data_IF_990799150404
#
_entry.id   IF_990799150404
#
_cell.length_a   1.000
_cell.length_b   1.000
_cell.length_c   1.000
_cell.angle_alpha   90.00
_cell.angle_beta   90.00
_cell.angle_gamma   90.00
#
_symmetry.space_group_name_H-M   'P 1'
#
loop_
_entity.id
_entity.type
_entity.pdbx_description
1 polymer ?
#
# COMPACT_ATOMS: atom_id res chain seq x y z
N UNK A 1 -3.19 10.18 0.78
CA UNK A 1 -2.20 10.82 1.59
C UNK A 1 -1.07 11.14 0.28
N UNK A 2 -0.84 10.02 0.33
CA UNK A 2 0.12 9.67 -1.07
C UNK A 2 0.22 10.48 -2.57
N UNK A 3 -1.57 10.41 -3.28
CA UNK A 3 -1.24 11.37 -4.18
C UNK A 3 -1.46 12.45 -4.00
N UNK A 4 -1.69 13.04 -2.57
CA UNK A 4 -1.81 14.87 -2.20
C UNK A 4 -0.19 14.82 -2.46
N UNK A 5 0.78 13.98 -1.84
CA UNK A 5 2.10 14.20 -2.38
C UNK A 5 2.36 14.39 -3.50
N UNK A 6 2.41 13.42 -4.19
CA UNK A 6 2.38 13.19 -5.81
C UNK A 6 2.35 14.65 -6.35
N UNK A 7 0.85 15.13 -5.99
CA UNK A 7 0.48 16.31 -7.18
C UNK A 7 1.37 17.60 -6.47
N UNK A 8 1.57 17.75 -4.86
CA UNK A 8 1.82 18.90 -4.54
C UNK A 8 3.48 18.94 -5.62
N UNK A 9 4.18 17.96 -5.12
CA UNK A 9 5.65 17.89 -5.85
C UNK A 9 5.47 17.81 -7.13
N UNK A 10 4.51 17.34 -8.18
CA UNK A 10 4.53 18.16 -9.51
C UNK A 10 4.19 19.31 -9.89
N UNK A 11 3.47 20.18 -9.27
CA UNK A 11 2.68 21.48 -9.57
C UNK A 11 4.17 22.41 -9.20
N UNK A 12 5.13 21.75 -8.19
CA UNK A 12 5.89 22.97 -7.68
C UNK A 12 7.47 22.16 -8.16
N UNK A 13 7.47 23.36 -10.03
CA UNK A 13 9.25 23.28 -9.49
C UNK A 13 10.10 23.64 -8.15
N UNK A 14 11.35 23.00 -8.91
CA UNK A 14 12.48 22.88 -7.91
C UNK A 14 13.07 24.41 -8.36
N UNK A 15 13.82 25.25 -7.81
CA UNK A 15 14.64 26.42 -7.69
C UNK A 15 16.02 25.88 -7.82
N UNK A 16 16.77 26.10 -8.68
CA UNK A 16 18.26 25.94 -8.76
C UNK A 16 18.93 27.09 -9.05
N UNK A 17 20.04 27.29 -8.65
CA UNK A 17 20.65 28.29 -8.30
C UNK A 17 21.44 28.53 -9.91
N UNK A 18 21.31 29.82 -10.21
CA UNK A 18 21.75 30.23 -11.94
C UNK A 18 21.11 30.05 -12.75
N UNK A 19 19.66 29.13 -12.56
CA UNK A 19 19.14 28.39 -13.64
C UNK A 19 17.54 28.36 -13.32
N UNK A 20 17.19 28.14 -14.87
CA UNK A 20 15.27 27.80 -15.04
C UNK A 20 14.66 27.04 -13.85
N UNK A 21 13.70 27.20 -13.16
CA UNK A 21 13.34 26.49 -12.51
C UNK A 21 13.18 24.88 -12.81
N UNK A 22 13.22 23.38 -12.30
CA UNK A 22 13.15 22.63 -12.74
C UNK A 22 12.17 21.79 -12.20
N UNK A 23 11.15 21.29 -13.52
CA UNK A 23 9.70 20.65 -13.04
C UNK A 23 10.71 19.46 -12.60
N UNK A 24 9.67 18.48 -11.35
CA UNK A 24 10.25 17.31 -11.25
C UNK A 24 8.92 16.48 -10.59
N UNK A 25 8.62 15.04 -10.57
CA UNK A 25 7.40 14.26 -10.03
C UNK A 25 7.92 12.92 -9.51
N UNK A 26 7.20 12.48 -8.79
CA UNK A 26 7.74 11.42 -7.83
C UNK A 26 7.19 10.20 -8.15
N UNK A 27 7.66 9.47 -7.84
CA UNK A 27 6.69 8.31 -7.98
C UNK A 27 6.60 7.72 -6.19
N UNK A 28 5.48 6.97 -5.91
CA UNK A 28 5.56 6.37 -4.43
C UNK A 28 4.99 4.95 -4.14
N UNK A 29 6.01 4.17 -3.56
CA UNK A 29 4.86 3.08 -2.97
C UNK A 29 4.27 3.18 -1.55
N UNK A 30 3.66 2.30 -1.17
CA UNK A 30 3.64 2.39 0.20
C UNK A 30 2.97 0.37 0.26
N UNK A 31 3.27 0.57 2.18
CA UNK A 31 2.36 -0.21 2.35
C UNK A 31 1.60 -0.59 3.29
N UNK A 32 0.83 -1.40 3.59
CA UNK A 32 -0.46 -1.45 4.62
C UNK A 32 0.09 -2.57 5.77
N UNK A 33 0.16 -1.67 7.26
CA UNK A 33 0.82 -2.34 8.44
C UNK A 33 -0.65 -2.53 9.30
N UNK A 34 -1.11 -4.02 9.12
CA UNK A 34 -2.33 -3.94 10.25
C UNK A 34 -1.71 -3.81 11.61
N UNK A 35 -2.46 -3.48 12.33
CA UNK A 35 -2.21 -3.60 14.12
C UNK A 35 -1.74 -4.52 14.51
N UNK A 36 -2.80 -5.37 14.55
CA UNK A 36 -2.25 -6.98 14.92
C UNK A 36 -1.25 -7.85 14.45
N UNK A 37 -0.42 -7.36 13.08
CA UNK A 37 0.92 -7.89 12.64
C UNK A 37 1.95 -7.17 13.27
N UNK A 38 2.02 -8.32 14.08
CA UNK A 38 4.00 -7.84 14.69
C UNK A 38 5.12 -8.21 13.52
N UNK A 39 5.69 -7.40 13.16
CA UNK A 39 6.40 -7.35 11.89
C UNK A 39 8.08 -6.48 12.05
N UNK A 40 8.65 -6.63 11.23
CA UNK A 40 10.07 -5.65 11.61
C UNK A 40 9.63 -4.62 10.66
N UNK A 41 10.63 -3.10 11.32
CA UNK A 41 10.38 -1.99 10.24
C UNK A 41 10.45 -2.21 8.88
N UNK A 42 12.07 -3.13 8.96
CA UNK A 42 12.52 -3.60 7.72
C UNK A 42 11.70 -4.25 6.47
N UNK A 43 10.64 -5.22 7.12
CA UNK A 43 9.22 -5.71 6.18
C UNK A 43 8.58 -5.31 5.69
N UNK A 44 8.29 -3.75 6.16
CA UNK A 44 7.05 -2.74 5.89
C UNK A 44 7.67 -2.09 4.76
N UNK A 45 9.28 -1.72 5.37
CA UNK A 45 10.26 -1.05 4.19
C UNK A 45 10.02 -1.44 2.53
N UNK A 46 10.66 -2.66 2.51
CA UNK A 46 10.70 -3.06 1.36
C UNK A 46 9.55 -3.84 1.28
N UNK A 47 8.54 -4.17 1.77
CA UNK A 47 7.46 -4.01 0.55
C UNK A 47 6.76 -2.63 -0.01
N UNK A 48 6.91 -1.58 0.94
CA UNK A 48 6.81 -0.42 0.17
C UNK A 48 7.44 -0.07 -0.77
N UNK A 49 8.42 -0.53 -0.78
CA UNK A 49 10.03 -0.72 -1.82
C UNK A 49 9.41 -1.27 -3.47
N UNK A 50 8.50 -2.46 -2.73
CA UNK A 50 8.22 -3.45 -4.22
C UNK A 50 6.83 -2.30 -4.48
N UNK A 51 6.23 -2.05 -4.16
CA UNK A 51 5.15 -0.95 -4.52
C UNK A 51 6.29 0.19 -5.58
N UNK A 52 6.63 0.98 -4.86
CA UNK A 52 7.17 2.02 -5.73
C UNK A 52 8.12 1.47 -6.95
N UNK A 53 8.73 0.06 -7.11
CA UNK A 53 9.36 -0.41 -8.29
C UNK A 53 7.96 -0.53 -9.15
N UNK A 54 7.15 -1.36 -8.83
CA UNK A 54 5.80 -1.50 -9.47
C UNK A 54 5.44 0.22 -10.13
N UNK A 55 5.29 1.02 -9.12
CA UNK A 55 5.01 2.56 -9.50
C UNK A 55 6.24 3.23 -10.66
N UNK A 56 7.64 2.81 -10.74
CA UNK A 56 8.40 2.97 -11.75
C UNK A 56 8.07 2.46 -12.59
N UNK A 57 7.67 1.11 -12.89
CA UNK A 57 7.76 0.34 -14.32
C UNK A 57 6.05 0.80 -15.03
N UNK A 58 5.44 0.92 -14.02
CA UNK A 58 3.78 1.29 -14.80
C UNK A 58 4.42 2.53 -15.50
N UNK A 59 5.06 3.01 -15.41
CA UNK A 59 5.05 4.58 -16.21
C UNK A 59 5.77 5.96 -14.97
N UNK A 60 6.05 5.91 -14.31
CA UNK A 60 6.34 6.53 -13.08
C UNK A 60 5.50 7.29 -12.39
N UNK A 61 5.22 8.82 -11.80
CA UNK A 61 4.52 9.92 -11.44
C UNK A 61 3.40 9.55 -11.26
N UNK A 62 2.88 8.02 -10.08
CA UNK A 62 1.86 7.39 -9.52
C UNK A 62 1.97 6.91 -8.17
N UNK A 63 1.11 6.64 -7.54
CA UNK A 63 1.48 6.66 -6.19
C UNK A 63 0.79 4.68 -6.79
N UNK A 64 1.80 3.69 -6.18
CA UNK A 64 1.32 2.11 -6.17
C UNK A 64 1.26 1.65 -4.62
N UNK A 65 -0.01 1.39 -4.10
CA UNK A 65 -0.39 1.11 -2.38
C UNK A 65 -0.67 -0.01 -2.32
N UNK A 66 0.04 -1.07 -1.25
CA UNK A 66 -0.53 -2.12 -1.39
C UNK A 66 -2.06 -2.29 -0.74
N UNK A 67 -2.87 -3.04 -0.89
CA UNK A 67 -4.50 -3.23 -0.83
C UNK A 67 -4.05 -4.21 0.57
N UNK A 68 -5.03 -3.70 1.21
CA UNK A 68 -5.18 -4.73 2.69
C UNK A 68 -5.54 -6.17 2.38
N UNK A 69 -5.28 -6.70 2.79
CA UNK A 69 -5.92 -8.26 2.19
C UNK A 69 -7.67 -8.30 3.13
N UNK A 70 -7.80 -8.56 1.91
CA UNK A 70 -9.52 -9.11 2.10
C UNK A 70 -9.69 -10.21 2.35
N UNK A 71 -10.10 -10.17 3.91
CA UNK A 71 -10.84 -11.87 4.25
C UNK A 71 -12.29 -11.66 3.90
N UNK A 72 -13.00 -11.51 3.06
CA UNK A 72 -14.55 -11.62 2.22
C UNK A 72 -14.19 -13.12 2.50
N UNK A 73 -14.87 -13.79 3.51
CA UNK A 73 -15.89 -15.14 3.58
C UNK A 73 -16.89 -14.64 3.40
N UNK A 74 -17.82 -15.06 2.52
CA UNK A 74 -19.01 -15.01 1.89
C UNK A 74 -19.51 -15.84 3.02
N UNK A 75 -20.94 -15.17 2.84
CA UNK A 75 -22.00 -16.18 3.92
C UNK A 75 -22.14 -17.53 4.27
N UNK A 76 -22.01 -18.19 3.23
CA UNK A 76 -21.59 -19.49 3.02
C UNK A 76 -20.58 -20.26 3.63
N UNK A 77 -19.34 -19.39 3.00
CA UNK A 77 -18.02 -19.96 4.09
C UNK A 77 -18.44 -19.57 5.34
N UNK A 78 -18.90 -18.81 5.86
CA UNK A 78 -19.08 -18.27 7.00
C UNK A 78 -19.76 -19.35 8.08
N UNK A 79 -20.45 -19.68 7.13
CA UNK A 79 -21.91 -20.78 7.54
C UNK A 79 -20.97 -22.08 7.88
N UNK A 80 -20.22 -22.20 6.99
CA UNK A 80 -19.10 -23.77 6.94
C UNK A 80 -18.41 -23.62 8.08
N UNK A 81 -17.70 -22.34 8.50
CA UNK A 81 -16.86 -22.54 9.33
C UNK A 81 -17.40 -22.40 10.70
N UNK A 82 -18.97 -21.95 11.19
CA UNK A 82 -19.53 -22.27 12.06
C UNK A 82 -20.07 -23.15 12.52
N UNK A 83 -20.30 -24.06 11.74
CA UNK A 83 -21.16 -25.52 11.23
C UNK A 83 -20.04 -26.27 11.95
N UNK A 84 -19.04 -26.11 11.77
CA UNK A 84 -17.73 -27.23 12.08
C UNK A 84 -17.68 -27.24 13.59
N UNK A 85 -17.29 -25.74 13.89
CA UNK A 85 -16.99 -25.67 15.73
C UNK A 85 -18.35 -25.97 16.45
N UNK A 86 -19.64 -26.41 15.78
CA UNK A 86 -21.02 -26.55 16.69
C UNK A 86 -20.73 -28.02 16.75
N UNK A 87 -20.05 -29.23 16.31
CA UNK A 87 -19.92 -30.77 16.31
C UNK A 87 -19.35 -30.95 17.30
N UNK A 88 -18.25 -30.09 18.08
CA UNK A 88 -17.34 -30.22 18.84
C UNK A 88 -17.37 -30.40 20.42
N UNK A 89 -18.84 -29.52 20.82
CA UNK A 89 -18.89 -29.11 22.31
C UNK A 89 -20.14 -29.74 22.40
N UNK A 90 -19.98 -30.87 21.91
CA UNK A 90 -21.69 -31.85 22.04
C UNK A 90 -20.95 -33.69 21.85
N UNK A 91 -19.66 -33.46 22.53
CA UNK A 91 -19.27 -35.03 22.97
C UNK A 91 -18.81 -34.97 24.42
#
# INVERSE_FOLDING_TARGET
>A
VAERIRRKVEQQPVAIENGAPVSVTISLGGAFAPQWVRSTAALWVERADQHLFRAKAEGRNRACIEQPPQSQVSAEEKSLLFSTTQFEDLA
#
